data_IF_875236656627
#
_entry.id   IF_875236656627
#
_cell.length_a   1.000
_cell.length_b   1.000
_cell.length_c   1.000
_cell.angle_alpha   90.00
_cell.angle_beta   90.00
_cell.angle_gamma   90.00
#
_symmetry.space_group_name_H-M   'P 1'
#
loop_
_entity.id
_entity.type
_entity.pdbx_description
1 polymer ?
#
# COMPACT_ATOMS: atom_id res chain seq x y z
N UNK A 1 -10.99 6.44 4.26
CA UNK A 1 -10.43 5.29 3.40
C UNK A 1 -11.24 4.68 2.38
N UNK A 2 -10.71 4.42 1.02
CA UNK A 2 -11.85 3.38 0.09
C UNK A 2 -11.24 2.12 -0.41
N UNK A 3 -12.25 1.02 -0.26
CA UNK A 3 -11.96 0.01 -1.08
C UNK A 3 -12.43 0.47 -2.45
N UNK A 4 -11.50 0.10 -3.63
CA UNK A 4 -11.83 -0.35 -4.97
C UNK A 4 -11.76 -1.54 -5.84
N UNK A 5 -12.92 -2.14 -6.09
CA UNK A 5 -13.02 -3.04 -6.92
C UNK A 5 -12.85 -2.91 -8.32
N UNK A 6 -12.53 -4.02 -8.81
CA UNK A 6 -11.67 -3.91 -9.99
C UNK A 6 -12.34 -4.78 -11.22
N UNK A 7 -12.76 -4.31 -12.27
CA UNK A 7 -12.87 -5.62 -13.54
C UNK A 7 -11.41 -5.84 -14.01
N UNK A 8 -10.89 -7.12 -13.32
CA UNK A 8 -9.33 -7.38 -14.11
C UNK A 8 -9.27 -7.91 -15.66
N UNK A 9 -8.95 -7.33 -16.30
CA UNK A 9 -8.04 -7.83 -17.77
C UNK A 9 -7.18 -8.13 -17.87
N UNK A 10 -6.63 -9.14 -19.01
CA UNK A 10 -5.05 -9.16 -18.98
C UNK A 10 -4.63 -8.44 -19.73
N UNK A 11 -2.89 -8.16 -19.26
CA UNK A 11 -2.38 -7.18 -20.07
C UNK A 11 -2.94 -5.32 -19.50
N UNK A 12 -3.67 -5.56 -18.79
CA UNK A 12 -4.65 -4.18 -18.95
C UNK A 12 -3.87 -3.30 -17.49
N UNK A 13 -3.29 -1.97 -17.64
CA UNK A 13 -2.73 -1.39 -16.24
C UNK A 13 -4.22 -0.72 -15.94
N UNK A 14 -4.44 -0.37 -14.51
CA UNK A 14 -5.10 -0.03 -13.68
C UNK A 14 -4.34 1.10 -12.77
N UNK A 15 -4.80 2.25 -12.78
CA UNK A 15 -3.48 3.80 -12.07
C UNK A 15 -4.71 3.43 -11.11
N UNK A 16 -3.78 3.76 -9.85
CA UNK A 16 -3.57 3.57 -8.41
C UNK A 16 -2.92 4.57 -7.80
N UNK A 17 -2.92 5.82 -7.56
CA UNK A 17 -2.03 6.40 -7.28
C UNK A 17 -2.06 6.87 -5.06
N UNK A 18 -2.23 5.58 -4.66
CA UNK A 18 -2.60 5.92 -2.88
C UNK A 18 -1.74 7.47 -2.68
N UNK A 19 -2.19 8.02 -2.37
CA UNK A 19 -1.45 9.88 -1.91
C UNK A 19 -1.91 10.25 -0.19
N UNK A 20 -0.95 10.23 0.44
CA UNK A 20 -1.48 10.61 2.25
C UNK A 20 -1.19 12.47 1.81
N UNK A 21 -2.35 13.62 2.53
CA UNK A 21 -2.15 14.72 2.40
C UNK A 21 -2.21 14.99 3.90
N UNK A 22 -1.12 15.71 4.55
CA UNK A 22 -0.61 15.60 5.93
C UNK A 22 -1.43 17.45 5.75
N UNK A 23 -2.64 17.73 6.63
CA UNK A 23 -2.85 18.91 6.70
C UNK A 23 -2.45 20.00 7.98
N UNK A 24 -2.50 21.16 7.09
CA UNK A 24 -2.57 22.23 8.42
C UNK A 24 -2.61 22.45 9.43
N UNK A 25 -1.91 23.07 10.29
CA UNK A 25 -2.08 22.39 11.48
C UNK A 25 -1.61 21.36 12.04
N UNK A 26 -1.41 20.33 11.92
CA UNK A 26 -1.21 19.03 12.78
C UNK A 26 0.31 18.81 13.16
N UNK A 27 0.82 18.27 14.04
CA UNK A 27 1.49 18.22 14.87
C UNK A 27 2.48 17.37 14.07
N UNK A 28 4.05 17.75 14.06
CA UNK A 28 5.29 16.49 13.58
C UNK A 28 4.70 14.87 13.81
N UNK A 29 4.89 13.97 12.48
CA UNK A 29 4.65 12.66 12.88
C UNK A 29 5.08 11.91 12.23
N UNK A 30 4.73 10.83 12.25
CA UNK A 30 5.26 9.86 11.46
C UNK A 30 4.15 9.52 10.69
N UNK A 31 4.06 8.76 9.52
CA UNK A 31 3.59 8.45 8.46
C UNK A 31 3.25 6.94 7.94
N UNK A 32 2.21 6.20 7.77
CA UNK A 32 2.25 4.67 7.38
C UNK A 32 1.09 4.74 6.52
N UNK A 33 1.57 3.65 5.39
CA UNK A 33 0.49 3.48 4.52
C UNK A 33 0.24 2.23 4.46
N UNK A 34 -1.32 1.54 5.00
CA UNK A 34 -1.18 -0.42 4.01
C UNK A 34 -1.96 -0.36 3.12
N UNK A 35 -1.85 -1.07 2.47
CA UNK A 35 -2.49 -1.55 0.97
C UNK A 35 -2.64 -3.70 0.80
N UNK A 36 -3.89 -3.78 1.36
CA UNK A 36 -4.65 -4.82 1.46
C UNK A 36 -5.20 -5.73 -0.06
N UNK A 37 -5.07 -6.32 -0.55
CA UNK A 37 -5.71 -6.74 -1.28
C UNK A 37 -6.08 -8.23 -0.71
N UNK A 38 -7.77 -8.23 -1.38
CA UNK A 38 -8.60 -9.60 -0.93
C UNK A 38 -7.91 -10.67 -2.19
N UNK A 39 -8.66 -11.71 -1.90
CA UNK A 39 -8.10 -12.84 -2.57
C UNK A 39 -6.89 -13.21 -2.74
N UNK A 40 -6.04 -13.39 -1.53
CA UNK A 40 -4.98 -13.05 -1.65
C UNK A 40 -4.33 -14.92 -2.35
N UNK A 41 -4.79 -15.89 -2.44
CA UNK A 41 -4.61 -16.94 -2.67
C UNK A 41 -4.20 -16.57 -4.06
N UNK A 42 -5.13 -16.14 -4.85
CA UNK A 42 -5.34 -15.92 -6.12
C UNK A 42 -4.23 -14.89 -6.75
N UNK A 43 -4.14 -13.80 -6.10
CA UNK A 43 -2.77 -12.59 -6.56
C UNK A 43 -1.20 -13.57 -6.51
N UNK A 44 -1.24 -14.47 -5.03
CA UNK A 44 0.15 -15.17 -5.34
C UNK A 44 0.05 -16.15 -6.57
N UNK A 45 -0.96 -16.60 -6.83
CA UNK A 45 -0.36 -17.72 -8.07
C UNK A 45 -0.34 -16.43 -9.19
N UNK A 46 -1.17 -15.39 -9.72
CA UNK A 46 -0.88 -14.74 -10.84
C UNK A 46 0.73 -13.71 -10.85
N UNK A 47 0.64 -13.13 -9.37
CA UNK A 47 2.09 -11.86 -9.37
C UNK A 47 3.29 -12.19 -8.60
N UNK A 48 2.77 -13.92 -8.15
CA UNK A 48 3.87 -14.64 -7.38
C UNK A 48 4.82 -13.15 -6.73
N UNK A 49 4.32 -12.47 -5.78
CA UNK A 49 4.97 -11.66 -4.94
C UNK A 49 6.08 -12.64 -3.87
N UNK A 50 6.75 -11.67 -3.91
CA UNK A 50 8.16 -12.36 -3.31
C UNK A 50 8.92 -11.54 -2.39
N UNK A 51 8.90 -11.13 -0.64
CA UNK A 51 9.27 -10.76 -0.22
C UNK A 51 9.52 -9.44 -0.24
N UNK A 52 10.80 -8.64 -0.64
CA UNK A 52 10.42 -6.84 -0.91
C UNK A 52 10.53 -6.99 -3.05
N UNK A 53 10.02 -7.86 -3.43
CA UNK A 53 9.93 -7.67 -4.76
C UNK A 53 8.33 -6.98 -5.01
N UNK A 54 8.57 -5.67 -5.25
CA UNK A 54 7.22 -4.82 -5.51
C UNK A 54 7.26 -5.15 -7.02
N UNK A 55 8.06 -5.03 -7.85
CA UNK A 55 7.74 -4.83 -9.09
C UNK A 55 6.98 -5.85 -10.05
N UNK A 56 7.02 -7.24 -9.24
CA UNK A 56 5.45 -7.58 -10.11
C UNK A 56 4.19 -7.13 -9.80
N UNK A 57 3.93 -6.24 -8.94
CA UNK A 57 2.73 -5.88 -8.52
C UNK A 57 2.52 -4.59 -9.13
N UNK A 58 3.47 -3.38 -8.06
CA UNK A 58 3.39 -2.23 -8.11
C UNK A 58 4.28 -1.42 -9.40
N UNK A 59 3.89 -1.03 -10.38
CA UNK A 59 4.28 0.25 -10.99
C UNK A 59 4.65 1.34 -10.38
N UNK A 60 6.05 2.08 -10.80
CA UNK A 60 6.56 3.18 -10.32
C UNK A 60 6.07 3.43 -8.45
N UNK A 61 6.55 2.09 -7.65
CA UNK A 61 6.66 2.42 -6.33
C UNK A 61 8.11 3.36 -6.05
N UNK A 62 7.83 4.41 -5.32
CA UNK A 62 8.48 5.45 -4.76
C UNK A 62 9.50 4.77 -3.25
N UNK A 63 10.17 4.27 -3.60
CA UNK A 63 11.20 3.69 -3.14
C UNK A 63 12.23 4.59 -1.86
N UNK A 64 12.03 5.87 -2.85
CA UNK A 64 13.09 7.03 -2.25
C UNK A 64 12.15 7.46 -1.26
N UNK A 65 10.96 7.65 -0.90
CA UNK A 65 10.40 8.12 -0.14
C UNK A 65 9.35 7.13 0.64
N UNK A 66 9.16 6.06 0.22
CA UNK A 66 8.28 4.60 0.95
C UNK A 66 9.28 3.63 1.35
N UNK A 67 9.51 3.38 2.31
CA UNK A 67 10.22 2.08 2.74
C UNK A 67 8.94 1.55 3.31
N UNK A 68 9.37 0.28 2.12
CA UNK A 68 8.56 -1.33 2.22
C UNK A 68 9.15 -1.86 3.93
N UNK A 69 8.26 -2.41 4.44
CA UNK A 69 8.42 -2.73 5.92
C UNK A 69 7.90 -4.61 5.64
N UNK A 70 6.66 -4.82 5.51
CA UNK A 70 5.98 -5.98 5.65
C UNK A 70 5.20 -6.62 4.73
N UNK A 71 4.92 -7.41 4.44
CA UNK A 71 3.81 -7.83 3.65
C UNK A 71 2.78 -9.27 4.94
N UNK A 72 1.88 -9.12 4.95
CA UNK A 72 1.24 -10.25 6.13
C UNK A 72 -0.19 -10.72 5.15
N UNK A 73 -0.10 -12.23 5.34
CA UNK A 73 -1.00 -13.12 4.49
C UNK A 73 -2.18 -13.55 5.81
N UNK A 74 -3.83 -13.03 5.67
CA UNK A 74 -4.63 -13.39 6.49
C UNK A 74 -5.25 -14.71 5.73
N UNK A 75 -5.11 -15.95 6.41
CA UNK A 75 -5.11 -17.27 5.49
C UNK A 75 -7.23 -16.96 5.99
N UNK A 76 -7.36 -16.85 6.82
CA UNK A 76 -9.02 -16.81 6.97
C UNK A 76 -9.56 -15.61 6.24
N UNK A 77 -9.06 -14.54 6.18
CA UNK A 77 -9.99 -13.52 5.40
C UNK A 77 -9.19 -13.90 3.53
N UNK A 78 -8.35 -14.12 3.65
CA UNK A 78 -7.90 -14.45 1.95
C UNK A 78 -7.05 -12.97 1.44
N UNK A 79 -6.97 -12.48 2.68
CA UNK A 79 -6.37 -11.23 2.40
C UNK A 79 -4.60 -10.78 2.47
N UNK A 80 -4.15 -9.98 1.66
CA UNK A 80 -2.73 -9.75 1.92
C UNK A 80 -2.21 -8.01 2.25
N UNK A 81 -1.48 -7.61 3.03
CA UNK A 81 -1.22 -7.00 3.55
C UNK A 81 0.16 -6.17 3.34
N UNK A 82 0.41 -4.95 2.60
CA UNK A 82 1.75 -4.58 2.87
C UNK A 82 1.56 -3.07 3.09
N UNK A 83 2.69 -3.00 3.99
CA UNK A 83 2.77 -2.06 5.03
C UNK A 83 4.39 -0.84 5.03
N UNK A 84 3.73 0.14 4.36
CA UNK A 84 4.92 0.58 4.04
C UNK A 84 5.06 1.94 5.00
N UNK A 85 6.20 2.62 5.23
CA UNK A 85 6.55 3.94 6.36
C UNK A 85 7.20 4.78 5.91
N UNK A 86 6.75 5.74 5.36
CA UNK A 86 7.09 7.67 4.88
C UNK A 86 8.46 7.39 5.90
N UNK A 87 9.74 7.70 4.90
CA UNK A 87 11.21 7.45 5.39
C UNK A 87 11.44 8.45 6.66
N UNK A 88 10.58 9.75 6.82
CA UNK A 88 10.95 11.13 7.39
C UNK A 88 9.73 11.27 8.45
N UNK A 89 9.85 12.24 9.45
CA UNK A 89 9.01 12.66 10.38
C UNK A 89 8.45 13.79 9.05
N UNK A 90 7.30 14.18 9.11
CA UNK A 90 6.44 15.13 8.31
C UNK A 90 6.35 16.33 9.92
N UNK A 91 7.02 16.75 9.55
CA UNK A 91 7.27 18.34 10.80
C UNK A 91 5.49 19.44 10.62
N UNK A 92 5.24 19.76 11.28
CA UNK A 92 4.27 20.47 11.55
C UNK A 92 4.00 21.46 10.42
N UNK A 93 2.98 21.10 9.62
CA UNK A 93 3.02 22.22 8.45
C UNK A 93 2.36 23.40 8.79
N UNK A 94 2.52 24.40 7.62
CA UNK A 94 1.62 25.57 7.94
C UNK A 94 1.26 25.55 6.85
N UNK A 95 0.32 24.32 5.47
CA UNK A 95 -0.05 24.52 4.63
C UNK A 95 0.07 23.01 4.52
N UNK A 96 -1.35 22.49 4.08
CA UNK A 96 -1.48 21.22 3.31
C UNK A 96 -0.42 21.02 2.93
N UNK A 97 -0.03 19.52 2.86
CA UNK A 97 1.73 18.93 2.61
C UNK A 97 0.65 17.37 1.65
N UNK A 98 0.79 17.45 0.45
CA UNK A 98 0.23 16.16 -0.33
C UNK A 98 2.20 15.52 -0.55
N UNK A 99 2.12 14.15 0.24
CA UNK A 99 3.36 13.50 0.55
C UNK A 99 3.22 12.79 -0.82
N UNK A 100 4.46 12.04 -1.59
CA UNK A 100 4.49 11.83 -2.99
C UNK A 100 3.37 10.63 -3.14
N UNK A 101 3.05 9.92 -4.16
CA UNK A 101 1.99 8.78 -4.54
C UNK A 101 3.18 7.66 -3.92
N UNK A 102 2.63 6.05 -3.49
CA UNK A 102 3.35 5.72 -2.69
C UNK A 102 3.71 4.52 -4.17
N UNK A 103 2.89 4.35 -5.62
CA UNK A 103 3.16 3.71 -6.67
C UNK A 103 2.19 4.45 -7.58
N UNK A 104 2.31 4.12 -8.67
CA UNK A 104 1.44 4.70 -9.70
C UNK A 104 0.37 3.81 -10.64
N UNK A 105 0.34 2.46 -10.39
CA UNK A 105 -0.62 1.48 -11.48
C UNK A 105 -0.19 0.32 -10.85
N UNK A 106 -1.08 -0.47 -11.45
CA UNK A 106 -0.75 -1.96 -10.96
C UNK A 106 -1.19 -2.41 -12.67
N UNK A 107 -0.73 -3.51 -12.88
CA UNK A 107 -0.32 -4.00 -14.47
C UNK A 107 -0.92 -5.45 -14.45
N UNK A 108 -2.27 -5.98 -14.81
CA UNK A 108 -2.25 -7.13 -14.27
C UNK A 108 -1.43 -7.87 -15.66
N UNK A 109 -0.69 -9.19 -15.78
CA UNK A 109 0.07 -9.64 -16.35
C UNK A 109 -0.74 -10.56 -17.93
N UNK A 110 -0.41 -10.30 -19.30
CA UNK A 110 -1.27 -10.60 -20.56
C UNK A 110 -1.12 -12.10 -20.51
N UNK A 111 -0.74 -12.92 -19.70
CA UNK A 111 -0.27 -14.14 -20.33
C UNK A 111 -1.18 -14.98 -19.40
N UNK A 112 -2.29 -14.68 -18.23
CA UNK A 112 -3.12 -14.85 -17.02
C UNK A 112 -4.27 -15.56 -18.50
N UNK A 113 -4.36 -17.17 -17.46
CA UNK A 113 -6.09 -17.97 -18.86
C UNK A 113 -6.69 -17.26 -17.91
N UNK A 114 -8.16 -17.94 -18.66
CA UNK A 114 -9.56 -17.28 -18.17
C UNK A 114 -9.65 -17.74 -16.79
N UNK A 115 -8.83 -19.03 -16.42
CA UNK A 115 -9.22 -19.48 -15.10
C UNK A 115 -8.76 -18.56 -13.94
N UNK A 116 -7.68 -18.26 -14.43
CA UNK A 116 -6.91 -17.48 -13.39
C UNK A 116 -7.68 -16.18 -13.20
N UNK A 117 -7.97 -15.11 -14.31
CA UNK A 117 -8.91 -14.19 -14.28
C UNK A 117 -10.22 -14.46 -13.57
N UNK A 118 -10.99 -15.93 -13.47
CA UNK A 118 -11.85 -15.68 -12.77
C UNK A 118 -11.40 -15.66 -11.09
N UNK A 119 -10.89 -16.67 -11.00
CA UNK A 119 -9.89 -16.50 -9.39
C UNK A 119 -9.93 -15.29 -8.78
N UNK A 120 -9.65 -14.17 -9.73
CA UNK A 120 -9.17 -12.58 -9.13
C UNK A 120 -10.86 -11.72 -9.28
N UNK A 121 -11.61 -12.32 -10.54
CA UNK A 121 -12.93 -11.26 -10.36
C UNK A 121 -13.36 -10.91 -8.74
N UNK A 122 -13.84 -9.44 -8.88
CA UNK A 122 -14.05 -8.85 -7.78
C UNK A 122 -12.64 -8.31 -6.74
N UNK A 123 -11.64 -9.16 -6.99
CA UNK A 123 -10.43 -8.17 -5.81
C UNK A 123 -11.10 -6.99 -5.51
N UNK A 124 -10.75 -6.38 -4.24
CA UNK A 124 -10.74 -5.03 -3.91
C UNK A 124 -9.49 -4.93 -3.23
N UNK A 125 -8.65 -3.94 -3.40
CA UNK A 125 -7.38 -2.90 -2.96
C UNK A 125 -8.02 -1.80 -2.17
N UNK A 126 -7.37 -2.05 -0.57
CA UNK A 126 -7.76 -1.39 0.02
C UNK A 126 -6.44 -0.57 0.94
N UNK A 127 -6.71 0.57 0.41
CA UNK A 127 -5.56 1.94 1.20
C UNK A 127 -5.99 2.46 2.44
N UNK A 128 -5.09 2.50 3.74
CA UNK A 128 -5.48 2.95 4.60
C UNK A 128 -4.32 3.39 4.88
N UNK A 129 -4.17 4.55 5.72
CA UNK A 129 -3.68 5.63 6.05
C UNK A 129 -3.12 6.13 7.89
N UNK A 130 -2.16 6.23 8.37
CA UNK A 130 -1.83 6.25 9.72
C UNK A 130 -0.96 7.41 10.09
N UNK A 131 -1.17 8.27 10.74
CA UNK A 131 -0.40 8.82 11.45
C UNK A 131 -0.23 9.04 12.99
N UNK A 132 0.94 9.40 13.53
CA UNK A 132 1.25 8.98 15.02
C UNK A 132 2.19 9.99 15.15
N UNK A 133 1.94 11.03 16.60
CA UNK A 133 2.68 12.61 16.77
C UNK A 133 4.20 11.59 16.83
N UNK A 134 4.92 12.46 16.32
CA UNK A 134 6.09 11.71 16.85
C UNK A 134 7.13 12.56 17.95
N UNK A 135 6.43 13.02 18.90
CA UNK A 135 6.46 14.05 20.06
C UNK A 135 6.75 12.41 21.32
N UNK A 136 7.76 12.31 22.22
CA UNK A 136 7.76 11.55 22.74
C UNK A 136 8.21 9.58 22.18
N UNK A 137 8.90 9.69 21.11
CA UNK A 137 8.97 8.79 21.02
C UNK A 137 10.54 8.77 20.16
N UNK A 138 11.33 7.68 20.23
CA UNK A 138 12.69 7.65 19.93
C UNK A 138 12.93 7.41 18.20
N UNK A 139 12.10 6.86 17.80
CA UNK A 139 12.22 6.64 16.36
C UNK A 139 10.99 6.58 16.16
N UNK A 140 10.45 5.68 14.81
CA UNK A 140 9.68 5.69 13.81
C UNK A 140 9.12 4.22 14.66
N UNK A 141 10.01 3.07 14.67
CA UNK A 141 9.70 1.98 15.32
C UNK A 141 8.49 1.50 16.59
N UNK A 142 9.37 2.57 17.46
CA UNK A 142 8.91 2.60 18.98
C UNK A 142 7.28 3.62 18.54
N UNK A 143 7.61 4.13 18.08
CA UNK A 143 6.01 4.84 17.68
C UNK A 143 5.21 3.72 17.17
N UNK A 144 5.18 3.24 16.14
CA UNK A 144 4.20 1.90 15.38
C UNK A 144 3.94 0.96 16.22
N UNK A 145 5.51 0.64 17.12
CA UNK A 145 5.18 -0.41 18.31
C UNK A 145 3.86 0.12 19.38
N UNK A 146 4.13 1.45 19.63
CA UNK A 146 2.71 1.70 20.43
C UNK A 146 2.01 1.98 19.83
N UNK A 147 1.60 2.31 18.64
CA UNK A 147 0.34 2.19 17.59
C UNK A 147 -0.80 1.03 17.86
N UNK A 148 0.03 -0.17 17.55
CA UNK A 148 -0.21 -1.91 17.50
C UNK A 148 -1.10 -2.02 18.52
#
# INVERSE_FOLDING_TARGET
VKANSYKLLPGHTYNKDPMVTVLNGSEASYIKMTVTFSKASALDAIFAPTGADLTSIFNGYDSANWIYKDNTKDATADTRTYEFWYKETVGAPTADVALDALFDSITVPDTITNEQLATIEGMTITVNAYAIQADGFANAEAAWDAFD
#
